data_IF_369371744615
#
_entry.id   IF_369371744615
#
_cell.length_a   1.000
_cell.length_b   1.000
_cell.length_c   1.000
_cell.angle_alpha   90.00
_cell.angle_beta   90.00
_cell.angle_gamma   90.00
#
_symmetry.space_group_name_H-M   'P 1'
#
loop_
_entity.id
_entity.type
_entity.pdbx_description
1 polymer ?
#
# COMPACT_ATOMS: atom_id res chain seq x y z
N UNK A 1 -6.68 70.54 7.55
CA UNK A 1 -7.31 68.59 6.87
C UNK A 1 -6.19 68.04 7.67
N UNK A 2 -6.98 67.14 8.66
CA UNK A 2 -6.09 65.92 9.11
C UNK A 2 -6.51 64.64 8.13
N UNK A 3 -5.88 64.18 7.35
CA UNK A 3 -5.96 62.39 6.62
C UNK A 3 -5.73 61.29 7.78
N UNK A 4 -6.38 60.76 8.58
CA UNK A 4 -6.30 59.52 9.15
C UNK A 4 -6.51 58.65 8.02
N UNK A 5 -4.96 57.79 7.81
CA UNK A 5 -4.21 56.70 7.00
C UNK A 5 -5.07 55.83 8.10
N UNK A 6 -6.24 55.04 7.51
CA UNK A 6 -6.64 53.73 8.19
C UNK A 6 -6.43 52.69 7.49
N UNK A 7 -4.99 52.48 8.54
CA UNK A 7 -4.67 50.90 8.38
C UNK A 7 -5.25 50.01 8.24
N UNK A 8 -5.98 48.92 7.32
CA UNK A 8 -6.21 48.31 7.37
C UNK A 8 -5.81 46.85 7.51
N UNK A 9 -5.76 46.35 8.82
CA UNK A 9 -4.66 44.87 8.90
C UNK A 9 -5.93 44.32 8.45
N UNK A 10 -5.22 43.21 7.01
CA UNK A 10 -5.33 42.24 6.64
C UNK A 10 -5.80 41.14 7.85
N UNK A 11 -6.58 40.29 8.51
CA UNK A 11 -6.70 39.61 9.35
C UNK A 11 -6.49 37.82 8.76
N UNK A 12 -4.94 37.62 8.95
CA UNK A 12 -4.96 36.21 7.83
C UNK A 12 -6.19 34.94 8.63
N UNK A 13 -6.94 34.58 7.67
CA UNK A 13 -7.87 33.66 8.07
C UNK A 13 -7.56 32.05 8.14
N UNK A 14 -6.82 31.28 9.23
CA UNK A 14 -6.33 30.14 9.19
C UNK A 14 -7.76 29.16 9.78
N UNK A 15 -7.83 27.78 9.12
CA UNK A 15 -8.63 26.83 9.22
C UNK A 15 -7.87 25.81 9.48
N UNK A 16 -8.51 24.25 9.90
CA UNK A 16 -7.86 23.10 10.27
C UNK A 16 -8.81 22.06 9.57
N UNK A 17 -8.13 20.89 8.79
CA UNK A 17 -8.64 19.74 8.98
C UNK A 17 -8.13 18.93 9.50
N UNK A 18 -9.18 17.83 10.16
CA UNK A 18 -7.99 16.23 10.29
C UNK A 18 -8.71 14.97 8.82
N UNK A 19 -7.80 15.34 8.13
CA UNK A 19 -7.35 14.51 6.61
C UNK A 19 -7.81 12.77 7.20
N UNK A 20 -7.12 12.83 7.84
CA UNK A 20 -7.13 10.93 8.46
C UNK A 20 -8.70 10.75 9.06
N UNK A 21 -9.59 11.94 9.41
CA UNK A 21 -10.83 11.51 9.74
C UNK A 21 -12.17 11.78 8.77
N UNK A 22 -11.63 12.66 7.96
CA UNK A 22 -12.05 12.86 6.36
C UNK A 22 -12.03 11.58 5.53
N UNK A 23 -11.05 11.05 5.47
CA UNK A 23 -10.55 10.06 4.59
C UNK A 23 -11.04 8.42 5.10
N UNK A 24 -11.19 7.78 6.52
CA UNK A 24 -11.89 7.44 7.12
C UNK A 24 -13.48 7.04 7.12
N UNK A 25 -14.19 8.40 7.23
CA UNK A 25 -15.50 8.39 6.47
C UNK A 25 -15.77 8.23 4.70
N UNK A 26 -15.17 8.28 4.25
CA UNK A 26 -15.28 8.88 2.71
C UNK A 26 -15.30 6.98 2.50
N UNK A 27 -16.41 7.05 1.05
CA UNK A 27 -16.82 5.68 0.54
C UNK A 27 -15.48 5.31 -0.03
N UNK A 28 -15.06 6.06 -1.09
CA UNK A 28 -13.96 5.49 -1.82
C UNK A 28 -12.51 5.42 -0.99
N UNK A 29 -12.73 5.75 0.18
CA UNK A 29 -11.36 5.06 0.54
C UNK A 29 -11.38 3.88 1.23
N UNK A 30 -13.02 3.32 1.53
CA UNK A 30 -13.46 2.27 2.11
C UNK A 30 -13.23 0.79 0.78
N UNK A 31 -13.53 1.43 -0.56
CA UNK A 31 -13.80 0.71 -1.43
C UNK A 31 -11.74 0.69 -1.73
N UNK A 32 -11.22 1.49 -2.25
CA UNK A 32 -9.81 1.65 -2.16
C UNK A 32 -9.37 0.81 -1.32
N UNK A 33 -9.64 0.14 0.46
CA UNK A 33 -8.69 -0.34 1.34
C UNK A 33 -9.20 -1.94 0.65
N UNK A 34 -10.79 -1.89 -0.05
CA UNK A 34 -11.44 -3.31 -0.36
C UNK A 34 -10.95 -3.85 -1.11
N UNK A 35 -10.49 -3.18 -2.47
CA UNK A 35 -9.88 -3.65 -3.26
C UNK A 35 -8.17 -4.09 -2.90
N UNK A 36 -7.98 -3.27 -1.86
CA UNK A 36 -6.17 -3.93 -1.87
C UNK A 36 -6.51 -4.83 -1.13
N UNK A 37 -7.35 -5.24 0.27
CA UNK A 37 -7.47 -6.58 0.56
C UNK A 37 -7.40 -7.45 -0.31
N UNK A 38 -8.90 -7.70 -1.36
CA UNK A 38 -8.89 -8.18 -2.42
C UNK A 38 -7.86 -8.98 -3.15
N UNK A 39 -6.55 -7.99 -3.82
CA UNK A 39 -5.61 -8.51 -4.13
C UNK A 39 -4.62 -9.29 -3.21
N UNK A 40 -4.25 -8.56 -2.19
CA UNK A 40 -3.75 -9.09 -0.92
C UNK A 40 -4.39 -10.87 -0.99
N UNK A 41 -5.67 -11.13 -0.73
CA UNK A 41 -6.11 -12.28 -0.49
C UNK A 41 -6.06 -13.14 -1.91
N UNK A 42 -5.74 -12.41 -3.14
CA UNK A 42 -5.56 -13.13 -4.15
C UNK A 42 -3.71 -13.72 -4.31
N UNK A 43 -2.62 -12.68 -4.01
CA UNK A 43 -1.62 -12.71 -3.36
C UNK A 43 -1.11 -14.13 -2.54
N UNK A 44 -1.77 -14.67 -1.46
CA UNK A 44 -1.60 -15.66 -0.33
C UNK A 44 -2.25 -16.59 -0.99
N UNK A 45 -3.48 -16.87 -1.97
CA UNK A 45 -3.60 -18.34 -2.85
C UNK A 45 -2.85 -18.13 -3.41
N UNK A 46 -2.20 -17.56 -4.30
CA UNK A 46 -0.97 -18.08 -5.40
C UNK A 46 0.35 -18.58 -4.73
N UNK A 47 0.41 -18.00 -3.09
CA UNK A 47 1.47 -18.16 -2.17
C UNK A 47 1.76 -19.29 -1.89
N UNK A 48 0.25 -20.08 -1.44
CA UNK A 48 -0.07 -20.52 -0.71
C UNK A 48 0.05 -22.15 -2.49
N UNK A 49 -0.08 -22.16 -2.89
CA UNK A 49 -0.22 -23.06 -4.39
C UNK A 49 1.34 -22.80 -4.35
N UNK A 50 2.14 -22.29 -4.44
CA UNK A 50 3.28 -22.25 -4.67
C UNK A 50 3.67 -23.08 -4.05
N UNK A 51 3.57 -23.11 -2.80
CA UNK A 51 4.12 -23.77 -1.41
C UNK A 51 3.54 -24.94 -1.44
N UNK A 52 2.78 -25.31 -1.90
CA UNK A 52 1.99 -26.61 -2.05
C UNK A 52 2.90 -27.38 -2.68
N UNK A 53 3.27 -26.95 -3.70
CA UNK A 53 3.82 -27.39 -4.96
C UNK A 53 4.91 -27.98 -4.49
N UNK A 54 5.76 -26.88 -3.92
CA UNK A 54 7.21 -26.87 -3.57
C UNK A 54 7.37 -28.05 -2.42
N UNK A 55 6.34 -28.41 -1.52
CA UNK A 55 6.16 -29.47 -0.76
C UNK A 55 5.90 -30.61 -0.65
N UNK A 56 5.27 -30.60 -1.91
CA UNK A 56 4.84 -32.46 -2.77
C UNK A 56 5.96 -32.40 -3.66
N UNK A 57 7.06 -31.64 -4.39
CA UNK A 57 8.31 -31.92 -5.01
C UNK A 57 9.27 -32.58 -3.83
N UNK A 58 9.69 -31.89 -2.64
CA UNK A 58 9.91 -32.73 -1.63
C UNK A 58 9.71 -33.54 -0.65
N UNK A 59 8.37 -33.95 -0.60
CA UNK A 59 8.01 -35.45 0.02
C UNK A 59 8.23 -36.53 -1.45
N UNK A 60 8.45 -36.29 -2.57
CA UNK A 60 8.39 -36.51 -3.75
C UNK A 60 9.93 -37.23 -3.53
N UNK A 61 10.47 -36.38 -3.33
CA UNK A 61 12.12 -36.25 -3.03
C UNK A 61 12.34 -37.36 -2.03
N UNK A 62 11.95 -36.89 -1.20
CA UNK A 62 12.24 -37.62 0.26
C UNK A 62 11.74 -39.17 0.16
N UNK A 63 10.78 -39.44 -0.71
CA UNK A 63 9.90 -41.10 -0.49
C UNK A 63 10.87 -41.61 -1.62
N UNK A 64 11.86 -41.10 -2.49
CA UNK A 64 12.73 -41.57 -4.00
C UNK A 64 14.34 -41.88 -3.62
N UNK A 65 14.40 -40.91 -2.73
CA UNK A 65 15.92 -40.49 -2.10
C UNK A 65 16.52 -41.52 -2.38
N UNK A 66 16.13 -42.48 -1.56
CA UNK A 66 17.06 -44.28 -1.32
C UNK A 66 17.41 -44.53 -2.81
N UNK A 67 16.09 -44.79 -3.83
CA UNK A 67 16.47 -45.48 -5.05
C UNK A 67 16.96 -44.24 -6.09
N UNK A 68 17.38 -43.33 -5.58
CA UNK A 68 17.80 -42.32 -7.07
C UNK A 68 19.57 -42.60 -7.02
N UNK A 69 19.86 -42.14 -8.09
CA UNK A 69 21.57 -42.40 -8.42
C UNK A 69 21.67 -40.99 -7.64
N UNK A 70 23.63 -40.66 -7.49
CA UNK A 70 24.07 -39.52 -6.73
C UNK A 70 23.41 -38.15 -7.46
N UNK A 71 23.75 -38.10 -9.01
CA UNK A 71 23.13 -37.37 -9.84
C UNK A 71 22.06 -36.79 -9.83
N UNK A 72 21.18 -37.77 -9.72
CA UNK A 72 19.75 -37.36 -9.58
C UNK A 72 19.01 -36.66 -8.44
N UNK A 73 19.46 -37.29 -7.15
CA UNK A 73 19.81 -36.55 -6.06
C UNK A 73 19.90 -35.11 -5.84
N UNK A 74 21.12 -34.64 -6.42
CA UNK A 74 21.96 -33.37 -6.24
C UNK A 74 21.47 -32.80 -7.61
N UNK A 75 20.52 -33.16 -8.75
CA UNK A 75 19.65 -32.47 -9.99
C UNK A 75 18.25 -32.22 -8.29
N UNK A 76 17.53 -32.81 -8.35
CA UNK A 76 16.41 -32.90 -7.36
C UNK A 76 17.00 -31.94 -6.15
N UNK A 77 17.83 -31.76 -5.36
CA UNK A 77 17.97 -30.90 -4.12
C UNK A 77 18.80 -29.55 -5.03
N UNK A 78 19.13 -29.16 -6.09
CA UNK A 78 19.18 -28.14 -6.79
C UNK A 78 17.93 -27.45 -6.76
N UNK A 79 17.11 -28.51 -7.52
CA UNK A 79 15.53 -27.85 -8.24
C UNK A 79 15.05 -27.55 -6.64
N UNK A 80 14.54 -28.00 -5.93
CA UNK A 80 14.41 -27.69 -4.35
C UNK A 80 14.89 -26.08 -4.22
N UNK A 81 16.22 -26.02 -3.89
CA UNK A 81 16.81 -25.20 -3.96
C UNK A 81 16.08 -23.93 -4.80
N UNK A 82 16.06 -23.77 -6.10
CA UNK A 82 15.41 -22.99 -6.79
C UNK A 82 13.85 -22.54 -6.24
N UNK A 83 12.91 -23.72 -6.11
CA UNK A 83 11.88 -23.39 -5.60
C UNK A 83 11.63 -22.93 -4.95
N UNK A 84 12.28 -23.14 -3.17
CA UNK A 84 12.55 -22.46 -2.11
C UNK A 84 12.83 -21.12 -1.98
N UNK A 85 13.53 -20.79 -3.10
CA UNK A 85 14.17 -18.90 -3.53
C UNK A 85 12.84 -18.15 -4.63
N UNK A 86 12.21 -19.02 -4.96
CA UNK A 86 10.95 -18.74 -6.07
C UNK A 86 10.03 -18.21 -4.65
N UNK A 87 9.77 -19.05 -3.62
CA UNK A 87 9.07 -18.53 -2.33
C UNK A 87 9.21 -17.45 -1.71
N UNK A 88 11.04 -17.32 -1.64
CA UNK A 88 10.87 -15.80 -1.04
C UNK A 88 11.04 -14.83 -1.94
N UNK A 89 11.49 -14.93 -3.26
CA UNK A 89 11.51 -13.71 -4.01
C UNK A 89 9.78 -13.12 -4.17
N UNK A 90 8.85 -14.60 -4.15
CA UNK A 90 7.42 -14.61 -4.65
C UNK A 90 7.17 -13.38 -3.12
N UNK A 91 7.71 -13.79 -2.48
CA UNK A 91 7.04 -12.76 -0.83
C UNK A 91 7.94 -10.95 -1.13
N UNK A 92 9.13 -11.13 -0.87
CA UNK A 92 10.07 -10.17 -1.48
C UNK A 92 9.50 -9.21 -3.15
N UNK A 93 8.54 -9.33 -3.94
CA UNK A 93 8.06 -9.18 -4.68
C UNK A 93 6.63 -8.05 -4.41
N UNK A 94 6.01 -9.03 -3.60
CA UNK A 94 4.62 -8.69 -3.38
C UNK A 94 4.46 -7.92 -2.25
N UNK A 95 5.44 -8.33 -0.88
CA UNK A 95 5.40 -7.98 0.35
C UNK A 95 6.40 -6.97 0.76
N UNK A 96 7.49 -7.15 0.07
CA UNK A 96 8.89 -6.42 0.55
C UNK A 96 9.05 -4.91 0.88
N UNK A 97 9.84 -4.32 1.22
CA UNK A 97 9.71 -2.75 1.56
C UNK A 97 9.44 -1.65 -0.02
N UNK A 98 10.11 -2.46 -1.10
CA UNK A 98 9.61 -1.66 -2.84
C UNK A 98 8.64 -2.51 -3.31
N UNK A 99 7.88 -3.54 -2.27
CA UNK A 99 6.70 -5.04 -3.24
C UNK A 99 5.61 -4.16 -3.77
N UNK A 100 5.17 -4.77 -4.67
CA UNK A 100 3.51 -4.63 -5.05
C UNK A 100 2.50 -3.99 -4.36
N UNK A 101 2.70 -4.52 -2.56
CA UNK A 101 1.59 -3.98 -1.90
C UNK A 101 1.76 -2.38 -2.13
N UNK A 102 2.53 -1.87 -1.56
CA UNK A 102 2.97 -0.70 -1.09
C UNK A 102 2.35 0.22 -2.87
N UNK A 103 2.93 0.00 -3.70
CA UNK A 103 2.31 0.76 -5.42
C UNK A 103 1.30 0.48 -5.08
N UNK A 104 0.62 -0.75 -4.88
CA UNK A 104 -1.07 -1.25 -5.37
C UNK A 104 -1.75 0.22 -4.14
N UNK A 105 -1.53 0.17 -3.04
CA UNK A 105 -2.05 0.71 -2.18
C UNK A 105 -1.62 2.26 -2.64
N UNK A 106 -1.00 3.22 -3.16
CA UNK A 106 -0.84 4.00 -3.70
C UNK A 106 -1.68 4.54 -5.07
N UNK A 107 -1.70 3.78 -5.63
CA UNK A 107 -2.44 3.61 -6.54
C UNK A 107 -3.68 4.01 -6.35
N UNK A 108 -4.11 2.89 -5.27
CA UNK A 108 -5.85 3.14 -5.38
C UNK A 108 -6.11 4.60 -4.04
N UNK A 109 -5.16 4.35 -3.18
CA UNK A 109 -5.64 5.60 -2.68
C UNK A 109 -4.89 7.11 -3.42
N UNK A 110 -4.35 6.85 -4.12
CA UNK A 110 -4.41 8.31 -5.03
C UNK A 110 -5.50 9.55 -5.12
N UNK A 111 -6.66 8.69 -5.79
CA UNK A 111 -7.48 9.35 -6.29
C UNK A 111 -8.33 9.49 -5.20
N UNK A 112 -8.59 8.85 -4.19
CA UNK A 112 -9.34 9.21 -2.61
C UNK A 112 -8.55 10.97 -2.04
N UNK A 113 -6.86 11.01 -1.95
CA UNK A 113 -6.39 11.79 -1.51
C UNK A 113 -6.63 13.33 -2.78
N UNK A 114 -6.23 12.83 -3.92
CA UNK A 114 -7.34 13.90 -4.74
C UNK A 114 -7.90 14.79 -4.53
N UNK A 115 -8.78 13.75 -4.19
CA UNK A 115 -10.67 13.83 -4.17
C UNK A 115 -10.73 14.95 -2.42
N UNK A 116 -10.17 14.44 -1.93
CA UNK A 116 -10.04 14.90 -0.54
C UNK A 116 -9.27 16.59 -0.54
N UNK A 117 -8.12 16.50 -1.21
CA UNK A 117 -7.67 18.04 -1.10
C UNK A 117 -8.53 18.76 -2.27
N UNK A 118 -9.06 18.33 -3.58
CA UNK A 118 -9.86 19.54 -4.70
C UNK A 118 -11.36 19.73 -3.28
N UNK A 119 -11.27 19.39 -2.43
CA UNK A 119 -12.94 19.89 -1.58
C UNK A 119 -11.92 20.27 -0.97
N UNK A 120 -11.07 20.11 0.00
CA UNK A 120 -10.74 21.29 1.32
C UNK A 120 -10.39 22.32 0.32
N UNK A 121 -9.85 22.36 -1.05
CA UNK A 121 -9.49 24.16 -1.42
C UNK A 121 -10.68 24.54 -2.24
N UNK A 122 -11.59 23.80 -2.67
CA UNK A 122 -12.97 24.36 -2.91
C UNK A 122 -13.68 25.17 -1.32
N UNK A 123 -13.61 24.40 -0.59
CA UNK A 123 -13.98 25.27 0.52
C UNK A 123 -13.06 26.33 1.35
N UNK A 124 -12.04 25.78 1.42
CA UNK A 124 -10.93 27.12 1.52
C UNK A 124 -10.85 28.33 0.43
N UNK A 125 -11.50 28.70 -0.63
CA UNK A 125 -11.34 28.97 -1.43
C UNK A 125 -12.90 29.88 -1.23
N UNK A 126 -13.88 29.26 -0.95
CA UNK A 126 -15.14 29.58 -0.54
C UNK A 126 -15.39 30.40 0.76
N UNK A 127 -15.18 29.76 1.83
CA UNK A 127 -15.13 30.35 3.12
C UNK A 127 -13.75 31.40 3.08
N UNK A 128 -13.02 31.73 2.31
CA UNK A 128 -11.89 32.84 1.93
C UNK A 128 -11.01 32.59 2.84
N UNK A 129 -10.39 30.95 3.24
CA UNK A 129 -9.41 30.91 4.35
C UNK A 129 -7.86 31.10 3.53
N UNK A 130 -6.81 31.83 4.23
CA UNK A 130 -5.64 32.04 3.89
C UNK A 130 -4.47 30.40 4.35
N UNK A 131 -5.14 30.10 4.79
CA UNK A 131 -4.49 28.39 5.18
C UNK A 131 -5.25 28.02 5.84
N UNK A 132 -4.72 26.17 5.07
CA UNK A 132 -5.50 25.29 5.81
C UNK A 132 -4.40 24.08 6.36
N UNK A 133 -4.62 24.06 7.96
CA UNK A 133 -3.60 23.18 8.34
C UNK A 133 -4.05 21.71 8.45
N UNK A 134 -3.34 21.17 8.34
CA UNK A 134 -4.01 18.99 8.93
C UNK A 134 -3.25 19.22 10.06
N UNK A 135 -4.34 18.88 10.81
CA UNK A 135 -3.83 18.51 12.34
C UNK A 135 -3.84 16.38 12.35
N UNK A 136 -4.73 15.96 11.78
CA UNK A 136 -3.84 14.87 11.49
C UNK A 136 -2.19 14.41 11.71
N UNK A 137 -1.51 15.38 10.76
CA UNK A 137 -0.32 14.84 10.72
C UNK A 137 0.75 15.17 12.20
N UNK A 138 1.14 14.08 12.61
CA UNK A 138 1.78 14.40 13.89
C UNK A 138 3.21 14.90 13.81
N UNK A 139 3.41 16.31 13.85
CA UNK A 139 4.90 16.97 13.97
C UNK A 139 5.67 16.63 14.91
#
# INVERSE_FOLDING_TARGET
MIFASSFAYSQTKVGYVDSKKLIDNMQDAKDAKSRLDAQVSDWQKELGVLQDSVKKYKDDYEKKKLILTEQLKSDMEKNIAILDNSILNYRQSKFGESGEYYQKQTEFMKPVYDKLFKAIEIVAKRDDYDYVFDRSSQI
#
